data_IF_978784038321
#
_entry.id   IF_978784038321
#
_cell.length_a   1.000
_cell.length_b   1.000
_cell.length_c   1.000
_cell.angle_alpha   90.00
_cell.angle_beta   90.00
_cell.angle_gamma   90.00
#
_symmetry.space_group_name_H-M   'P 1'
#
loop_
_entity.id
_entity.type
_entity.pdbx_description
1 polymer ?
#
# COMPACT_ATOMS: atom_id res chain seq x y z
N UNK A 1 -26.17 17.39 -32.51
CA UNK A 1 -27.20 16.51 -31.65
C UNK A 1 -27.27 16.98 -30.62
N UNK A 2 -28.87 17.19 -30.34
CA UNK A 2 -29.29 18.32 -29.29
C UNK A 2 -29.19 17.01 -28.21
N UNK A 3 -29.38 16.96 -26.62
CA UNK A 3 -29.33 16.25 -25.61
C UNK A 3 -30.10 16.68 -24.18
N UNK A 4 -31.25 16.71 -23.79
CA UNK A 4 -31.92 17.64 -22.59
C UNK A 4 -31.80 18.72 -22.66
N UNK A 5 -32.23 19.17 -24.38
CA UNK A 5 -32.27 20.77 -24.62
C UNK A 5 -30.95 21.69 -24.84
N UNK A 6 -29.68 20.89 -24.92
CA UNK A 6 -28.15 21.14 -24.93
C UNK A 6 -27.67 20.75 -26.18
N UNK A 7 -26.94 21.43 -27.42
CA UNK A 7 -26.79 21.00 -28.10
C UNK A 7 -24.93 20.23 -27.58
N UNK A 8 -24.94 18.92 -28.57
CA UNK A 8 -23.74 18.41 -27.87
C UNK A 8 -22.98 17.28 -29.36
N UNK A 9 -21.19 17.73 -29.51
CA UNK A 9 -20.98 17.17 -30.24
C UNK A 9 -20.95 15.68 -30.61
N UNK A 10 -20.93 15.25 -31.56
CA UNK A 10 -20.79 13.71 -32.14
C UNK A 10 -19.86 13.20 -31.72
N UNK A 11 -18.31 13.70 -31.94
CA UNK A 11 -17.02 13.22 -31.35
C UNK A 11 -16.96 13.45 -30.15
N UNK A 12 -17.72 14.54 -29.49
CA UNK A 12 -18.06 14.61 -27.72
C UNK A 12 -18.13 13.08 -27.26
N UNK A 13 -19.61 12.86 -27.45
CA UNK A 13 -20.01 11.96 -26.98
C UNK A 13 -19.48 10.54 -27.57
N UNK A 14 -18.82 9.96 -28.80
CA UNK A 14 -17.80 9.06 -28.26
C UNK A 14 -16.54 9.28 -27.54
N UNK A 15 -15.98 10.04 -27.62
CA UNK A 15 -15.03 10.16 -26.08
C UNK A 15 -15.44 10.10 -24.69
N UNK A 16 -16.67 10.55 -24.16
CA UNK A 16 -17.03 10.13 -23.55
C UNK A 16 -17.59 8.82 -23.13
N UNK A 17 -18.26 8.10 -24.05
CA UNK A 17 -18.18 6.68 -24.07
C UNK A 17 -17.17 6.11 -23.95
N UNK A 18 -15.95 6.44 -24.59
CA UNK A 18 -14.39 5.91 -24.07
C UNK A 18 -14.25 5.67 -22.88
N UNK A 19 -14.09 7.14 -22.32
CA UNK A 19 -13.86 7.72 -20.80
C UNK A 19 -14.89 6.70 -20.00
N UNK A 20 -15.77 6.45 -20.09
CA UNK A 20 -16.93 5.62 -19.62
C UNK A 20 -16.63 4.39 -18.65
N UNK A 21 -16.66 3.91 -20.87
CA UNK A 21 -15.91 2.12 -20.77
C UNK A 21 -14.83 1.85 -20.10
N UNK A 22 -13.79 2.86 -20.69
CA UNK A 22 -12.41 2.26 -20.00
C UNK A 22 -12.30 2.60 -18.68
N UNK A 23 -13.16 3.62 -17.90
CA UNK A 23 -12.82 3.81 -16.44
C UNK A 23 -13.94 2.55 -15.51
N UNK A 24 -14.95 2.26 -16.53
CA UNK A 24 -15.81 1.22 -15.30
C UNK A 24 -14.81 -0.07 -15.68
N UNK A 25 -14.76 -0.21 -16.57
CA UNK A 25 -13.50 -1.77 -16.94
C UNK A 25 -12.18 -2.13 -15.78
N UNK A 26 -11.94 -0.34 -16.14
CA UNK A 26 -10.12 -0.53 -14.90
C UNK A 26 -10.88 -0.66 -12.99
N UNK A 27 -11.86 -0.37 -13.20
CA UNK A 27 -12.05 -0.19 -11.85
C UNK A 27 -12.40 -1.32 -11.70
N UNK A 28 -13.79 -2.22 -12.53
CA UNK A 28 -14.34 -3.73 -12.28
C UNK A 28 -12.90 -4.55 -12.17
N UNK A 29 -11.91 -4.78 -13.35
CA UNK A 29 -11.06 -5.19 -13.15
C UNK A 29 -9.98 -5.21 -11.76
N UNK A 30 -10.08 -3.83 -11.15
CA UNK A 30 -9.30 -3.66 -10.22
C UNK A 30 -9.65 -4.80 -8.99
N UNK A 31 -10.95 -3.94 -8.61
CA UNK A 31 -11.59 -4.42 -7.84
C UNK A 31 -11.44 -6.36 -7.69
N UNK A 32 -11.92 -6.67 -9.23
CA UNK A 32 -12.03 -8.36 -8.92
C UNK A 32 -10.34 -9.03 -8.31
N UNK A 33 -9.27 -7.99 -9.15
CA UNK A 33 -8.11 -8.64 -8.75
C UNK A 33 -7.81 -8.35 -6.99
N UNK A 34 -8.01 -7.27 -6.55
CA UNK A 34 -8.14 -6.91 -5.27
C UNK A 34 -9.05 -8.28 -4.45
N UNK A 35 -10.47 -8.66 -4.72
CA UNK A 35 -11.09 -9.64 -3.99
C UNK A 35 -11.21 -10.95 -4.29
N UNK A 36 -10.18 -11.52 -5.43
CA UNK A 36 -10.23 -12.55 -5.28
C UNK A 36 -8.49 -13.34 -5.30
N UNK A 37 -7.68 -12.40 -5.32
CA UNK A 37 -6.40 -12.55 -5.51
C UNK A 37 -5.54 -12.31 -3.98
N UNK A 38 -4.66 -12.97 -3.38
CA UNK A 38 -4.11 -12.77 -1.95
C UNK A 38 -3.17 -11.77 -2.98
N UNK A 39 -2.50 -10.72 -1.42
CA UNK A 39 -1.66 -10.12 -1.71
C UNK A 39 0.21 -10.89 -1.79
N UNK A 40 0.27 -11.67 -1.13
CA UNK A 40 1.35 -13.09 -1.62
C UNK A 40 1.06 -13.63 -3.32
N UNK A 41 0.06 -13.89 -3.64
CA UNK A 41 -0.10 -14.25 -4.99
C UNK A 41 0.59 -13.46 -6.17
N UNK A 42 0.17 -11.87 -5.31
CA UNK A 42 -0.06 -11.05 -6.55
C UNK A 42 1.87 -10.41 -6.46
N UNK A 43 2.58 -10.84 -5.41
CA UNK A 43 4.20 -10.66 -4.77
C UNK A 43 4.54 -11.97 -6.03
N UNK A 44 4.58 -12.79 -6.15
CA UNK A 44 4.86 -14.56 -7.10
C UNK A 44 4.07 -13.98 -8.63
N UNK A 45 3.17 -13.13 -8.44
CA UNK A 45 2.85 -13.04 -10.00
C UNK A 45 4.21 -11.72 -10.78
N UNK A 46 4.56 -10.75 -9.89
CA UNK A 46 5.49 -10.06 -9.92
C UNK A 46 6.97 -10.53 -9.87
N UNK A 47 7.14 -11.43 -9.25
CA UNK A 47 8.57 -12.50 -9.59
C UNK A 47 8.59 -12.92 -11.03
N UNK A 48 7.47 -13.58 -11.18
CA UNK A 48 7.02 -14.35 -12.65
C UNK A 48 7.02 -13.62 -13.92
N UNK A 49 6.63 -12.16 -13.59
CA UNK A 49 7.04 -10.88 -14.68
C UNK A 49 8.16 -10.31 -14.79
N UNK A 50 9.09 -11.05 -14.41
CA UNK A 50 10.96 -10.39 -14.36
C UNK A 50 11.11 -9.31 -13.34
N UNK A 51 10.67 -8.82 -12.45
CA UNK A 51 10.39 -7.47 -11.76
C UNK A 51 11.99 -8.13 -10.80
N UNK A 52 12.49 -7.64 -10.43
CA UNK A 52 14.42 -7.49 -10.01
C UNK A 52 13.72 -7.79 -8.69
N UNK A 53 14.39 -8.88 -7.99
CA UNK A 53 14.45 -9.78 -6.49
C UNK A 53 14.63 -8.44 -5.61
N UNK A 54 15.29 -7.88 -5.16
CA UNK A 54 14.82 -6.44 -4.40
C UNK A 54 13.62 -5.62 -4.18
N UNK A 55 12.78 -5.79 -5.35
CA UNK A 55 11.54 -4.37 -5.60
C UNK A 55 10.79 -5.83 -4.72
N UNK A 56 10.53 -7.04 -5.05
CA UNK A 56 9.95 -7.94 -4.67
C UNK A 56 9.78 -8.09 -2.86
N UNK A 57 10.94 -8.01 -3.06
CA UNK A 57 11.70 -8.32 -1.37
C UNK A 57 11.15 -6.73 -0.52
N UNK A 58 11.27 -5.74 -1.15
CA UNK A 58 10.76 -4.51 -0.31
C UNK A 58 9.47 -4.47 -0.57
N UNK A 59 8.70 -5.05 -1.69
CA UNK A 59 7.03 -4.97 -1.08
C UNK A 59 6.77 -5.84 -0.49
N UNK A 60 7.36 -7.40 -0.26
CA UNK A 60 7.14 -8.08 0.24
C UNK A 60 7.46 -8.13 2.18
N UNK A 61 8.29 -7.00 2.14
CA UNK A 61 8.65 -6.45 3.81
C UNK A 61 7.20 -5.21 3.91
N UNK A 62 7.05 -4.68 3.28
CA UNK A 62 6.05 -3.43 3.33
C UNK A 62 4.87 -4.11 3.31
N UNK A 63 4.50 -5.42 2.76
CA UNK A 63 3.18 -5.75 3.23
C UNK A 63 3.37 -6.62 4.80
N UNK A 64 4.35 -6.91 5.43
CA UNK A 64 4.53 -7.93 6.24
C UNK A 64 4.99 -6.86 7.27
N UNK A 65 5.24 -5.51 7.23
CA UNK A 65 4.98 -4.83 8.29
C UNK A 65 4.03 -3.81 8.55
N UNK A 66 3.26 -3.56 7.24
CA UNK A 66 2.38 -2.45 7.39
C UNK A 66 1.33 -2.72 8.30
N UNK A 67 0.85 -3.82 8.82
CA UNK A 67 0.17 -3.91 9.73
C UNK A 67 0.46 -3.57 11.13
N UNK A 68 2.24 -3.72 11.34
CA UNK A 68 2.79 -3.73 13.04
C UNK A 68 2.59 -2.07 13.02
N UNK A 69 3.60 -1.44 11.96
CA UNK A 69 3.39 -0.25 11.79
C UNK A 69 2.17 0.34 11.81
N UNK A 70 0.95 0.33 11.64
CA UNK A 70 -0.12 0.91 10.94
C UNK A 70 -1.15 0.49 12.51
N UNK A 71 -0.62 -0.33 13.74
CA UNK A 71 -0.48 -0.96 15.02
C UNK A 71 -0.02 0.33 15.92
N UNK A 72 1.11 0.23 15.77
CA UNK A 72 2.05 1.40 16.81
C UNK A 72 1.51 2.61 16.20
N UNK A 73 1.13 3.15 15.31
CA UNK A 73 0.26 4.42 14.96
C UNK A 73 -1.11 4.47 15.52
N UNK A 74 -1.97 3.41 15.59
CA UNK A 74 -2.88 3.80 16.41
C UNK A 74 -2.75 3.31 17.94
N UNK A 75 -1.68 2.81 18.54
CA UNK A 75 -1.09 2.77 20.09
C UNK A 75 -1.17 4.34 20.35
N UNK A 76 -0.38 4.70 19.63
CA UNK A 76 0.70 6.43 19.66
C UNK A 76 -0.90 7.17 19.47
N UNK A 77 -1.87 7.41 18.77
CA UNK A 77 -2.95 7.89 18.56
C UNK A 77 -4.05 8.00 19.33
N UNK A 78 -3.79 6.61 20.02
CA UNK A 78 -4.99 6.56 21.12
C UNK A 78 -4.42 7.16 22.64
N UNK A 79 -3.00 6.50 22.58
CA UNK A 79 -2.20 7.16 23.86
C UNK A 79 -2.42 9.31 23.74
N UNK A 80 -2.33 9.61 22.49
CA UNK A 80 -2.46 11.53 22.39
C UNK A 80 -3.60 11.71 22.67
N UNK A 81 -4.82 10.85 21.79
CA UNK A 81 -6.35 11.06 22.43
C UNK A 81 -6.32 11.26 24.21
N UNK A 82 -6.03 10.05 24.60
CA UNK A 82 -6.33 10.09 26.23
C UNK A 82 -4.96 10.86 26.83
N UNK A 83 -4.55 12.00 26.46
CA UNK A 83 -4.06 13.24 27.26
C UNK A 83 -4.82 14.08 26.56
N UNK A 84 -5.87 14.13 25.86
CA UNK A 84 -6.43 15.79 25.49
C UNK A 84 -6.20 16.05 24.26
N UNK A 85 -5.16 15.82 23.76
CA UNK A 85 -5.20 15.92 22.21
C UNK A 85 -6.31 15.65 21.19
N UNK A 86 -6.61 16.68 20.86
CA UNK A 86 -7.67 16.72 18.95
C UNK A 86 -6.63 17.16 18.40
N UNK A 87 -6.40 16.72 17.17
CA UNK A 87 -6.34 17.12 15.64
C UNK A 87 -7.16 18.52 14.86
N UNK A 88 -7.43 19.39 15.34
CA UNK A 88 -8.35 20.54 14.91
C UNK A 88 -8.03 21.83 13.70
N UNK A 89 -6.80 21.33 13.22
CA UNK A 89 -6.51 22.02 12.45
C UNK A 89 -4.59 22.24 12.24
N UNK A 90 -4.27 23.35 12.02
CA UNK A 90 -2.60 23.24 11.24
C UNK A 90 -1.67 23.66 12.63
N UNK A 91 -2.63 24.22 13.92
CA UNK A 91 -2.03 23.78 15.14
C UNK A 91 -1.08 22.80 15.42
N UNK A 92 -1.80 22.04 15.41
CA UNK A 92 -1.52 20.33 15.61
C UNK A 92 -0.56 20.14 14.96
N UNK A 93 -0.05 20.13 13.87
CA UNK A 93 0.80 19.43 12.95
C UNK A 93 2.21 19.23 13.81
N UNK A 94 2.49 20.11 14.52
CA UNK A 94 3.95 20.03 15.28
C UNK A 94 3.87 18.82 16.04
N UNK A 95 2.67 18.28 16.52
CA UNK A 95 2.36 17.04 17.36
C UNK A 95 1.88 15.90 16.68
N UNK A 96 1.37 16.43 15.07
CA UNK A 96 1.72 14.94 14.22
C UNK A 96 2.94 15.11 13.88
N UNK A 97 3.56 15.56 13.46
CA UNK A 97 4.96 15.69 13.06
C UNK A 97 5.99 14.90 14.07
N UNK A 98 5.95 15.52 15.43
CA UNK A 98 6.49 14.75 16.45
C UNK A 98 6.48 12.96 16.54
N UNK A 99 4.70 12.68 16.10
CA UNK A 99 4.62 11.66 16.55
C UNK A 99 5.06 10.62 14.65
N UNK A 100 4.93 11.66 14.09
CA UNK A 100 5.61 10.42 12.59
C UNK A 100 6.96 10.57 12.61
N UNK A 101 7.96 11.27 13.44
CA UNK A 101 9.12 11.32 13.46
C UNK A 101 9.47 10.21 14.52
N UNK A 102 8.68 9.79 16.07
CA UNK A 102 8.78 9.12 16.69
C UNK A 102 8.61 7.76 15.65
N UNK A 103 7.58 7.56 14.98
CA UNK A 103 7.10 6.17 14.28
C UNK A 103 8.45 5.78 13.28
N UNK A 104 8.93 6.71 12.91
CA UNK A 104 10.02 6.36 11.76
C UNK A 104 11.24 5.89 12.56
N UNK A 105 11.71 6.37 13.37
CA UNK A 105 12.65 5.66 14.31
C UNK A 105 12.38 4.49 15.03
N UNK A 106 10.97 4.31 15.35
CA UNK A 106 10.88 3.42 15.95
C UNK A 106 11.06 2.12 14.79
N UNK A 107 10.15 2.43 13.19
CA UNK A 107 10.14 1.10 12.49
C UNK A 107 11.67 1.17 11.94
N UNK A 108 13.04 2.69 11.62
CA UNK A 108 13.87 2.08 11.20
C UNK A 108 14.64 1.22 12.31
N UNK A 109 14.63 1.56 13.64
CA UNK A 109 15.50 0.42 14.99
C UNK A 109 14.43 -1.16 14.91
N UNK A 110 13.04 -1.34 14.35
CA UNK A 110 12.98 -2.52 14.12
C UNK A 110 13.59 -3.24 12.87
N UNK A 111 13.91 -2.14 11.41
CA UNK A 111 14.26 -2.64 10.34
C UNK A 111 15.66 -3.25 10.65
N UNK A 112 16.40 -2.77 11.20
CA UNK A 112 17.57 -3.19 11.57
C UNK A 112 17.76 -4.26 12.43
N UNK A 113 16.53 -4.46 13.53
CA UNK A 113 17.17 -5.68 14.38
C UNK A 113 16.43 -6.71 13.44
N UNK A 114 15.78 -6.59 12.80
CA UNK A 114 15.02 -7.68 11.85
C UNK A 114 16.29 -7.85 10.65
N UNK A 115 17.10 -7.05 10.17
CA UNK A 115 18.11 -7.37 9.15
C UNK A 115 19.28 -7.96 9.81
N UNK A 116 19.76 -7.82 10.67
CA UNK A 116 20.36 -8.38 11.96
C UNK A 116 19.91 -9.97 11.70
N UNK A 117 18.62 -10.10 12.30
CA UNK A 117 18.36 -11.48 12.46
C UNK A 117 18.39 -12.47 11.68
N UNK A 118 18.32 -11.58 10.12
CA UNK A 118 18.41 -12.29 8.59
C UNK A 118 19.72 -12.60 8.96
N UNK A 119 20.23 -12.17 8.55
CA UNK A 119 21.65 -12.26 8.27
C UNK A 119 22.40 -13.41 9.64
N UNK A 120 22.08 -13.49 10.94
CA UNK A 120 22.34 -14.48 11.76
C UNK A 120 21.43 -16.03 11.42
N UNK A 121 20.40 -16.16 10.14
CA UNK A 121 19.47 -16.92 9.92
C UNK A 121 20.20 -17.11 8.38
N UNK A 122 21.84 -16.61 8.00
CA UNK A 122 21.91 -17.21 6.53
C UNK A 122 21.34 -16.02 5.27
N UNK A 123 21.18 -15.00 5.91
CA UNK A 123 20.58 -14.23 4.28
C UNK A 123 21.53 -13.98 3.36
N UNK A 124 21.44 -14.22 2.16
CA UNK A 124 22.35 -13.96 1.05
C UNK A 124 21.92 -13.17 0.03
N UNK A 125 20.83 -12.48 0.12
CA UNK A 125 20.42 -11.33 -0.65
C UNK A 125 19.51 -11.39 -1.27
N UNK A 126 18.44 -12.91 -1.22
CA UNK A 126 17.53 -13.23 -1.57
C UNK A 126 16.40 -13.59 -0.16
N UNK A 127 15.73 -13.15 -0.38
CA UNK A 127 14.62 -14.29 0.95
C UNK A 127 13.79 -15.69 0.01
N UNK A 128 13.71 -16.49 1.09
CA UNK A 128 13.17 -18.25 0.50
C UNK A 128 11.80 -17.56 0.07
N UNK A 129 11.22 -17.78 -1.25
CA UNK A 129 10.03 -17.60 -1.51
C UNK A 129 9.67 -18.61 -1.06
N UNK A 130 8.85 -19.20 -0.25
CA UNK A 130 7.74 -20.34 0.23
C UNK A 130 7.03 -20.75 -0.90
N UNK A 131 7.30 -21.44 -1.44
CA UNK A 131 6.25 -22.17 -2.87
C UNK A 131 5.40 -23.25 -2.08
N UNK A 132 4.12 -22.89 -1.70
CA UNK A 132 3.11 -23.80 -1.51
C UNK A 132 2.85 -24.73 -2.59
N UNK A 133 3.90 -24.95 -3.26
CA UNK A 133 3.68 -26.10 -4.44
C UNK A 133 4.70 -27.24 -4.01
N UNK A 134 5.19 -27.13 -2.98
CA UNK A 134 5.78 -28.57 -1.81
C UNK A 134 5.31 -28.56 -0.63
N UNK A 135 4.23 -28.37 -0.09
CA UNK A 135 3.29 -28.50 1.32
C UNK A 135 2.65 -29.76 1.00
#
# INVERSE_FOLDING_TARGET
>A
TTVLGVSVSVPGLWGAWNVLAKATLGVAASVLLASTTELRAVLLGLQRLKLPPLLVQIASFMIRYGDVITDEMRRMSIARRSRGFEARGVRQWGVLATSMGALFIRSYERGERVHLAMVSRGYAGTMPVIDEATA
#
